data_IF_634619464873
#
_entry.id   IF_634619464873
#
_cell.length_a   1.000
_cell.length_b   1.000
_cell.length_c   1.000
_cell.angle_alpha   90.00
_cell.angle_beta   90.00
_cell.angle_gamma   90.00
#
_symmetry.space_group_name_H-M   'P 1'
#
loop_
_entity.id
_entity.type
_entity.pdbx_description
1 polymer ?
#
# COMPACT_ATOMS: atom_id res chain seq x y z
N UNK A 1 -50.63 27.28 0.51
CA UNK A 1 -50.08 26.62 -1.09
C UNK A 1 -48.82 25.72 -0.89
N UNK A 2 -49.06 23.78 -1.39
CA UNK A 2 -47.99 23.50 -1.14
C UNK A 2 -48.14 22.31 -0.01
N UNK A 3 -48.48 20.98 0.12
CA UNK A 3 -48.82 20.03 -1.07
C UNK A 3 -47.38 18.74 -1.20
N UNK A 4 -48.25 18.01 -1.33
CA UNK A 4 -47.20 16.27 -1.80
C UNK A 4 -46.41 15.90 -0.36
N UNK A 5 -46.55 15.04 0.41
CA UNK A 5 -45.32 13.56 0.75
C UNK A 5 -45.30 12.71 -0.65
N UNK A 6 -44.84 11.41 -0.19
CA UNK A 6 -44.19 10.74 0.50
C UNK A 6 -43.34 9.54 -0.09
N UNK A 7 -42.03 9.49 0.41
CA UNK A 7 -41.16 7.92 0.32
C UNK A 7 -39.95 8.20 0.81
N UNK A 8 -39.49 7.36 1.96
CA UNK A 8 -39.05 6.13 2.52
C UNK A 8 -37.24 6.26 1.80
N UNK A 9 -36.92 5.47 2.85
CA UNK A 9 -36.12 4.21 2.95
C UNK A 9 -34.60 4.30 3.72
N UNK A 10 -34.71 3.08 4.67
CA UNK A 10 -34.17 2.22 5.16
C UNK A 10 -33.38 3.08 6.19
N UNK A 11 -34.12 2.95 7.46
CA UNK A 11 -33.19 2.67 9.13
C UNK A 11 -32.52 1.39 9.33
N UNK A 12 -31.02 1.66 9.22
CA UNK A 12 -30.61 0.81 9.65
C UNK A 12 -29.92 0.78 10.70
N UNK A 13 -30.26 -0.09 11.85
CA UNK A 13 -30.51 -0.55 12.64
C UNK A 13 -29.23 -1.94 13.09
N UNK A 14 -28.10 -1.03 13.19
CA UNK A 14 -26.94 -2.36 13.98
C UNK A 14 -26.44 -1.82 15.62
N UNK A 15 -27.21 -2.43 16.21
CA UNK A 15 -26.22 -1.96 17.88
C UNK A 15 -25.05 -2.96 18.30
N UNK A 16 -23.81 -2.26 18.41
CA UNK A 16 -22.61 -3.23 19.02
C UNK A 16 -23.07 -3.41 20.60
N UNK A 17 -22.94 -4.69 21.10
CA UNK A 17 -22.80 -5.14 21.99
C UNK A 17 -22.07 -6.79 22.58
N UNK A 18 -21.42 -6.71 23.60
CA UNK A 18 -20.90 -7.71 24.41
C UNK A 18 -19.46 -8.61 23.63
N UNK A 19 -18.23 -8.51 23.69
CA UNK A 19 -18.24 -8.52 25.12
C UNK A 19 -18.31 -9.98 25.70
N UNK A 20 -17.03 -10.10 26.56
CA UNK A 20 -17.01 -11.70 27.16
C UNK A 20 -16.72 -12.63 26.12
N UNK A 21 -15.82 -14.04 26.32
CA UNK A 21 -14.36 -13.75 27.74
C UNK A 21 -13.71 -14.90 27.19
N UNK A 22 -12.75 -15.35 28.33
CA UNK A 22 -11.52 -16.32 28.71
C UNK A 22 -10.59 -16.55 27.70
N UNK A 23 -9.58 -16.56 27.83
CA UNK A 23 -8.30 -17.20 28.35
C UNK A 23 -8.33 -17.99 29.53
N UNK A 24 -7.45 -18.84 29.88
CA UNK A 24 -6.31 -19.45 28.89
C UNK A 24 -6.57 -21.44 29.20
N UNK A 25 -5.81 -22.24 28.15
CA UNK A 25 -5.37 -23.83 28.69
C UNK A 25 -4.41 -24.07 27.68
N UNK A 26 -3.25 -23.62 28.12
CA UNK A 26 -2.02 -24.44 27.54
C UNK A 26 -2.00 -25.67 27.93
N UNK A 27 -2.62 -27.12 26.64
CA UNK A 27 -2.26 -28.16 27.05
C UNK A 27 -1.05 -28.29 25.99
N UNK A 28 0.76 -28.88 26.56
CA UNK A 28 1.18 -28.91 25.53
C UNK A 28 1.28 -30.23 25.15
N UNK A 29 1.47 -30.70 23.90
CA UNK A 29 1.75 -32.53 23.56
C UNK A 29 2.17 -32.50 22.47
N UNK A 30 4.15 -32.89 23.04
CA UNK A 30 4.80 -33.27 22.21
C UNK A 30 4.44 -34.26 21.16
N UNK A 31 4.31 -34.55 19.96
CA UNK A 31 4.94 -36.18 19.32
C UNK A 31 5.04 -35.69 18.10
N UNK A 32 6.25 -35.87 17.73
CA UNK A 32 7.12 -37.14 17.06
C UNK A 32 7.11 -36.58 15.05
N UNK A 33 8.37 -36.19 14.76
CA UNK A 33 8.78 -36.51 13.33
C UNK A 33 7.84 -37.33 12.74
N UNK A 34 7.09 -36.59 11.26
CA UNK A 34 7.41 -37.15 9.93
C UNK A 34 7.52 -35.74 8.84
N UNK A 35 8.61 -36.28 8.55
CA UNK A 35 9.20 -34.98 7.56
C UNK A 35 8.45 -35.13 5.90
N UNK A 36 8.31 -33.95 5.33
CA UNK A 36 8.54 -34.30 3.94
C UNK A 36 6.13 -34.78 3.56
N UNK A 37 5.82 -33.30 3.61
CA UNK A 37 4.90 -32.62 2.23
C UNK A 37 4.96 -31.54 2.63
N UNK A 38 5.46 -29.99 2.04
CA UNK A 38 5.57 -28.87 1.55
C UNK A 38 3.95 -28.06 1.43
N UNK A 39 3.53 -27.67 2.64
CA UNK A 39 2.60 -26.80 2.02
C UNK A 39 2.86 -25.35 1.45
N UNK A 40 2.54 -25.35 0.66
CA UNK A 40 2.92 -23.85 -0.44
C UNK A 40 0.93 -23.36 0.08
N UNK A 41 1.49 -22.42 0.85
CA UNK A 41 0.26 -21.15 1.35
C UNK A 41 1.30 -20.12 2.06
N UNK A 42 1.87 -18.95 1.74
CA UNK A 42 1.72 -17.47 1.91
C UNK A 42 2.28 -17.30 3.21
N UNK A 43 3.57 -17.31 3.28
CA UNK A 43 4.35 -16.73 4.16
C UNK A 43 3.89 -15.03 4.04
N UNK A 44 2.98 -15.29 5.08
CA UNK A 44 2.43 -13.62 5.48
C UNK A 44 3.42 -13.33 6.14
N UNK A 45 3.77 -11.76 5.20
CA UNK A 45 5.23 -11.16 5.38
C UNK A 45 4.87 -10.18 6.43
N UNK A 46 4.81 -10.65 7.60
CA UNK A 46 4.71 -10.01 8.81
C UNK A 46 6.06 -9.11 9.25
N UNK A 47 5.94 -8.04 8.47
CA UNK A 47 6.44 -6.28 9.15
C UNK A 47 6.40 -4.98 8.45
N UNK A 48 4.75 -4.83 8.32
CA UNK A 48 4.98 -3.54 7.94
C UNK A 48 4.79 -2.52 8.79
N UNK A 49 5.81 -2.42 10.02
CA UNK A 49 6.40 -1.82 10.78
C UNK A 49 7.74 -1.20 10.44
N UNK A 50 7.57 0.52 10.02
CA UNK A 50 9.16 1.11 9.98
C UNK A 50 8.82 2.30 9.56
N UNK A 51 8.08 3.46 10.24
CA UNK A 51 7.75 4.74 9.81
C UNK A 51 6.38 5.09 10.17
N UNK A 52 6.02 5.93 11.17
CA UNK A 52 4.98 6.73 11.53
C UNK A 52 3.75 6.74 10.24
N UNK A 53 2.57 6.06 9.98
CA UNK A 53 1.68 5.78 8.52
C UNK A 53 1.12 7.82 8.81
N UNK A 54 1.35 8.55 9.58
CA UNK A 54 0.91 9.98 8.89
C UNK A 54 1.44 11.02 7.97
N UNK A 55 1.28 10.37 6.78
CA UNK A 55 1.33 11.17 5.04
C UNK A 55 0.22 11.68 4.89
N UNK A 56 -0.10 12.85 4.45
CA UNK A 56 -1.71 13.27 3.77
C UNK A 56 -1.88 12.84 2.44
N UNK A 57 -0.57 12.03 1.74
CA UNK A 57 -0.94 11.49 0.64
C UNK A 57 -1.94 10.09 1.09
N UNK A 58 -2.08 9.06 1.91
CA UNK A 58 -2.75 8.27 1.86
C UNK A 58 -4.64 9.15 2.73
N UNK A 59 -4.55 9.93 2.77
CA UNK A 59 -5.94 10.52 3.23
C UNK A 59 -6.38 11.01 1.68
N UNK A 60 -5.43 10.62 0.61
CA UNK A 60 -6.29 11.05 -0.70
C UNK A 60 -7.17 9.78 -1.77
N UNK A 61 -7.62 10.02 -2.14
CA UNK A 61 -8.36 8.94 -2.83
C UNK A 61 -7.66 8.50 -4.27
N UNK A 62 -7.17 9.52 -4.73
CA UNK A 62 -6.44 9.60 -6.19
C UNK A 62 -4.92 8.63 -5.88
N UNK A 63 -4.40 8.55 -4.76
CA UNK A 63 -3.69 8.34 -4.38
C UNK A 63 -3.49 6.28 -4.63
N UNK A 64 -4.95 6.03 -3.55
CA UNK A 64 -5.03 4.46 -3.65
C UNK A 64 -5.19 4.02 -5.19
N UNK A 65 -6.34 5.00 -5.87
CA UNK A 65 -6.56 4.72 -7.24
C UNK A 65 -5.01 4.27 -8.25
N UNK A 66 -3.89 5.22 -8.11
CA UNK A 66 -2.81 5.28 -8.71
C UNK A 66 -1.96 3.64 -8.30
N UNK A 67 -1.94 3.51 -6.86
CA UNK A 67 -1.42 2.48 -6.35
C UNK A 67 -2.21 1.24 -6.78
N UNK A 68 -3.37 1.24 -6.93
CA UNK A 68 -3.92 0.32 -7.63
C UNK A 68 -3.95 0.06 -8.98
N UNK A 69 -3.69 0.29 -9.63
CA UNK A 69 -3.12 0.32 -11.18
C UNK A 69 -1.82 -0.57 -11.27
N UNK A 70 -0.64 -0.34 -10.27
CA UNK A 70 0.41 -1.16 -9.94
C UNK A 70 -0.10 -2.64 -9.90
N UNK A 71 1.06 -3.34 -10.69
CA UNK A 71 0.52 -5.14 -10.43
C UNK A 71 0.57 -5.36 -8.74
N UNK A 72 0.01 -6.19 -8.18
CA UNK A 72 0.58 -6.47 -6.67
C UNK A 72 1.45 -7.66 -6.32
N UNK A 73 2.31 -7.82 -7.66
CA UNK A 73 3.13 -8.94 -7.75
C UNK A 73 4.62 -8.26 -7.38
N UNK A 74 4.78 -6.24 -7.43
CA UNK A 74 5.94 -6.34 -6.72
C UNK A 74 5.05 -5.09 -5.85
N UNK A 75 5.89 -5.18 -5.20
CA UNK A 75 6.01 -3.81 -3.63
C UNK A 75 7.07 -2.50 -3.70
N UNK A 76 6.84 -1.82 -4.73
CA UNK A 76 7.43 -0.32 -4.95
C UNK A 76 7.76 0.34 -4.05
N UNK A 77 7.63 0.31 -2.97
CA UNK A 77 7.97 0.98 -1.37
C UNK A 77 7.71 2.38 -1.68
N UNK A 78 6.28 2.79 -2.37
CA UNK A 78 5.92 4.03 -2.88
C UNK A 78 6.29 5.24 -1.44
N UNK A 79 5.31 5.28 -0.54
CA UNK A 79 5.71 6.01 0.36
C UNK A 79 7.14 6.06 1.56
N UNK A 80 7.87 5.06 1.05
CA UNK A 80 9.31 5.48 1.55
C UNK A 80 9.80 6.08 0.43
N UNK A 81 9.75 5.63 -0.35
CA UNK A 81 10.07 6.61 -1.86
C UNK A 81 9.68 8.71 -1.44
N UNK A 82 7.98 8.65 -1.29
CA UNK A 82 7.97 9.79 -1.27
C UNK A 82 8.14 10.80 -0.24
N UNK A 83 8.30 10.10 1.10
CA UNK A 83 8.97 10.41 2.48
C UNK A 83 10.17 10.76 2.29
N UNK A 84 11.23 10.12 1.25
CA UNK A 84 12.34 10.54 0.84
C UNK A 84 12.65 11.56 -0.02
N UNK A 85 11.74 11.94 -0.78
CA UNK A 85 11.84 12.69 -1.91
C UNK A 85 11.58 14.17 -0.84
N UNK A 86 10.55 13.97 -0.26
CA UNK A 86 9.92 15.23 0.69
C UNK A 86 11.19 15.30 1.84
N UNK A 87 11.96 14.49 2.43
CA UNK A 87 13.12 15.00 3.57
C UNK A 87 13.93 15.71 2.40
N UNK A 88 14.39 14.93 1.22
CA UNK A 88 15.57 15.81 0.68
C UNK A 88 14.99 16.85 -0.26
N UNK A 89 13.83 17.56 0.02
CA UNK A 89 13.31 18.82 -1.22
C UNK A 89 14.21 18.73 -2.52
N UNK A 90 13.76 17.47 -3.26
CA UNK A 90 14.62 17.15 -4.66
C UNK A 90 13.60 17.38 -5.41
N UNK A 91 13.90 18.11 -6.88
CA UNK A 91 13.47 19.25 -7.81
C UNK A 91 13.20 18.37 -8.88
N UNK A 92 14.53 17.54 -9.06
CA UNK A 92 14.16 16.40 -10.06
C UNK A 92 14.13 15.39 -9.58
N UNK A 93 13.96 13.86 -10.18
CA UNK A 93 13.52 12.69 -9.76
C UNK A 93 14.24 12.43 -11.06
N UNK A 94 15.15 11.07 -10.79
CA UNK A 94 15.16 9.79 -11.76
C UNK A 94 15.19 8.69 -11.20
N UNK A 95 14.22 8.37 -12.23
CA UNK A 95 13.30 7.02 -11.71
C UNK A 95 14.47 5.79 -12.44
N UNK A 96 15.04 5.18 -12.07
CA UNK A 96 15.88 4.13 -12.90
C UNK A 96 14.98 2.76 -12.44
N UNK A 97 14.54 2.07 -13.30
CA UNK A 97 13.81 1.08 -13.56
C UNK A 97 14.89 -0.29 -14.16
N UNK A 98 14.52 -1.68 -13.75
CA UNK A 98 14.68 -2.55 -14.63
C UNK A 98 13.54 -2.76 -15.61
N UNK A 99 13.92 -3.36 -17.42
CA UNK A 99 13.20 -3.68 -18.08
C UNK A 99 11.58 -3.98 -17.80
N UNK A 100 11.71 -5.00 -16.87
CA UNK A 100 10.21 -5.68 -16.51
C UNK A 100 8.99 -4.68 -15.97
N UNK A 101 9.88 -3.98 -15.20
CA UNK A 101 9.35 -2.80 -14.53
C UNK A 101 9.32 -0.91 -15.19
N UNK A 102 9.59 -1.18 -16.52
CA UNK A 102 10.07 -0.14 -17.39
C UNK A 102 8.25 0.61 -17.47
N UNK A 103 7.74 -0.89 -17.83
CA UNK A 103 6.07 -0.28 -18.32
C UNK A 103 5.41 0.36 -17.43
N UNK A 104 5.51 0.72 -16.10
CA UNK A 104 5.09 0.77 -14.53
C UNK A 104 5.65 2.43 -14.35
N UNK A 105 6.91 2.86 -15.17
CA UNK A 105 7.17 3.99 -14.63
C UNK A 105 6.68 5.38 -14.97
N UNK A 106 5.62 5.18 -15.89
CA UNK A 106 5.35 6.46 -16.02
C UNK A 106 3.98 6.72 -15.31
N UNK A 107 2.80 5.67 -14.54
CA UNK A 107 2.32 5.41 -13.31
C UNK A 107 3.48 6.22 -12.32
N UNK A 108 4.36 5.43 -11.82
CA UNK A 108 5.41 6.03 -10.97
C UNK A 108 5.74 7.72 -10.98
N UNK A 109 6.20 7.88 -12.40
CA UNK A 109 6.59 9.17 -12.29
C UNK A 109 5.07 10.23 -12.28
N UNK A 110 4.17 10.24 -12.12
CA UNK A 110 2.86 10.82 -12.09
C UNK A 110 2.54 10.81 -11.04
N UNK A 111 2.95 9.73 -10.02
CA UNK A 111 2.18 9.71 -8.83
C UNK A 111 3.46 10.35 -8.07
N UNK A 112 4.57 10.26 -8.04
CA UNK A 112 5.61 11.18 -7.56
C UNK A 112 5.65 12.23 -7.74
N UNK A 113 5.74 12.85 -9.29
CA UNK A 113 4.98 14.39 -8.90
C UNK A 113 4.10 14.83 -8.42
N UNK A 114 2.59 14.22 -8.22
CA UNK A 114 1.79 14.51 -8.05
C UNK A 114 1.69 14.63 -6.35
N UNK A 115 2.14 14.00 -6.03
CA UNK A 115 2.16 13.43 -4.45
C UNK A 115 3.88 13.84 -3.52
N UNK A 116 4.84 14.07 -4.01
CA UNK A 116 6.45 13.96 -4.06
C UNK A 116 6.44 15.78 -3.65
N UNK A 117 5.36 16.59 -3.23
CA UNK A 117 5.33 17.75 -3.12
C UNK A 117 5.67 18.89 -3.93
N UNK A 118 5.44 20.46 -3.27
CA UNK A 118 5.79 21.54 -4.46
C UNK A 118 6.57 21.40 -4.70
N UNK A 119 7.79 21.14 -4.97
CA UNK A 119 8.99 21.70 -5.05
C UNK A 119 9.46 20.56 -6.17
N UNK A 120 9.02 19.34 -6.41
CA UNK A 120 9.19 18.63 -7.35
C UNK A 120 8.59 18.75 -8.20
N UNK A 121 9.23 19.61 -9.69
CA UNK A 121 8.81 19.97 -10.91
C UNK A 121 8.99 18.85 -12.05
N UNK A 122 9.36 17.79 -12.00
CA UNK A 122 9.15 16.82 -12.77
C UNK A 122 10.41 15.17 -12.66
N UNK A 123 10.00 14.36 -13.12
CA UNK A 123 10.68 13.46 -13.05
C UNK A 123 10.82 12.67 -14.01
N UNK A 124 12.06 12.17 -14.28
CA UNK A 124 13.03 11.39 -15.57
C UNK A 124 12.98 9.84 -15.92
N UNK A 125 12.36 9.52 -16.49
CA UNK A 125 12.53 8.14 -16.40
C UNK A 125 13.88 7.47 -16.86
N UNK A 126 14.71 6.94 -16.90
CA UNK A 126 15.83 6.58 -17.19
C UNK A 126 15.87 5.53 -18.03
N UNK A 127 16.11 5.58 -18.91
CA UNK A 127 16.19 4.48 -20.45
C UNK A 127 17.61 3.43 -20.39
N UNK A 128 17.94 3.43 -19.61
CA UNK A 128 19.24 2.25 -19.50
C UNK A 128 18.87 1.13 -19.08
N UNK A 129 18.98 0.26 -19.41
CA UNK A 129 18.86 -1.07 -19.18
C UNK A 129 19.40 -1.61 -17.46
N UNK A 130 19.17 -1.59 -16.37
CA UNK A 130 20.01 -1.70 -15.18
C UNK A 130 20.00 -3.36 -14.72
N UNK A 131 20.71 -3.67 -14.96
CA UNK A 131 21.55 -5.27 -14.72
C UNK A 131 21.77 -5.38 -13.70
N UNK A 132 21.73 -4.20 -12.47
CA UNK A 132 22.01 -4.50 -11.04
C UNK A 132 22.42 -3.11 -10.47
N UNK A 133 22.62 -3.31 -9.13
CA UNK A 133 23.34 -1.85 -8.60
C UNK A 133 24.77 -2.32 -8.61
N UNK A 134 25.65 -3.25 -9.35
CA UNK A 134 27.33 -3.67 -9.65
C UNK A 134 27.90 -2.85 -9.85
#
# INVERSE_FOLDING_TARGET
>A
CGGGGPSSCFEATNQASACAAAAPLRISARSSIDAASRPSSQSASSAATSGSTNYWWRSSPQFATMVDALPPAYNFEIDKTLARVNKDKAKRIALQLPEGLAMFALTLADLVETFGGPQVEFAIVLGDVAYGAC
#
